data_IF_128462016964
#
_entry.id   IF_128462016964
#
_cell.length_a   1.000
_cell.length_b   1.000
_cell.length_c   1.000
_cell.angle_alpha   90.00
_cell.angle_beta   90.00
_cell.angle_gamma   90.00
#
_symmetry.space_group_name_H-M   'P 1'
#
loop_
_entity.id
_entity.type
_entity.pdbx_description
1 polymer ?
#
# COMPACT_ATOMS: atom_id res chain seq x y z
N UNK A 1 7.59 13.57 -2.53
CA UNK A 1 6.00 13.62 -2.87
C UNK A 1 5.13 12.38 -4.09
N UNK A 2 6.21 11.96 -5.30
CA UNK A 2 5.74 10.84 -5.97
C UNK A 2 5.89 9.29 -5.25
N UNK A 3 6.45 9.05 -4.46
CA UNK A 3 7.22 8.03 -4.05
C UNK A 3 5.87 7.52 -2.94
N UNK A 4 5.11 8.93 -2.14
CA UNK A 4 3.99 8.29 -1.53
C UNK A 4 3.07 7.76 -2.40
N UNK A 5 2.74 8.24 -3.76
CA UNK A 5 1.70 7.92 -4.68
C UNK A 5 2.07 6.16 -5.34
N UNK A 6 3.38 6.28 -5.34
CA UNK A 6 3.84 4.61 -6.12
C UNK A 6 3.87 4.10 -4.90
N UNK A 7 3.80 4.29 -3.18
CA UNK A 7 3.95 3.09 -2.46
C UNK A 7 2.42 3.11 -2.81
N UNK A 8 1.35 3.70 -2.53
CA UNK A 8 -0.42 3.80 -2.67
C UNK A 8 -0.44 2.49 -3.69
N UNK A 9 0.24 2.55 -4.99
CA UNK A 9 0.33 1.86 -5.93
C UNK A 9 0.87 0.39 -5.25
N UNK A 10 1.87 0.13 -4.83
CA UNK A 10 2.49 -1.60 -4.68
C UNK A 10 1.92 -2.15 -3.73
N UNK A 11 1.44 -1.14 -2.94
CA UNK A 11 0.97 -2.15 -1.32
C UNK A 11 -0.44 -2.22 -1.58
N UNK A 12 -1.35 -1.22 -2.32
CA UNK A 12 -2.73 -1.17 -1.75
C UNK A 12 -3.15 0.05 -0.97
N UNK A 13 -1.92 0.14 0.27
CA UNK A 13 -2.65 0.42 1.15
C UNK A 13 -3.73 2.19 1.32
N UNK A 14 -4.28 2.11 2.48
CA UNK A 14 -5.64 3.20 2.70
C UNK A 14 -3.86 4.59 2.25
N UNK A 15 -4.35 6.01 1.31
CA UNK A 15 -3.91 7.15 1.65
C UNK A 15 -3.36 7.25 2.77
N UNK A 16 -4.16 7.60 3.95
CA UNK A 16 -3.77 7.76 5.04
C UNK A 16 -2.95 6.94 6.21
N UNK A 17 -3.13 5.81 5.48
CA UNK A 17 -2.72 5.11 6.32
C UNK A 17 -0.80 4.52 5.96
N UNK A 18 -0.65 5.07 4.39
CA UNK A 18 0.42 5.49 3.50
C UNK A 18 1.25 6.79 4.07
N UNK A 19 0.30 7.90 3.91
CA UNK A 19 0.67 9.24 4.72
C UNK A 19 1.60 9.60 5.84
N UNK A 20 1.02 8.31 6.34
CA UNK A 20 1.43 8.24 8.54
C UNK A 20 2.44 7.03 8.59
N UNK A 21 3.05 7.10 7.77
CA UNK A 21 3.98 5.42 7.79
C UNK A 21 5.13 6.36 8.81
N UNK A 22 5.79 5.31 9.90
CA UNK A 22 6.63 6.05 10.26
C UNK A 22 8.07 4.65 10.18
N UNK A 23 9.20 4.93 10.30
CA UNK A 23 10.53 4.04 9.97
C UNK A 23 10.42 2.96 11.27
N UNK A 24 9.71 3.46 12.19
CA UNK A 24 9.86 2.41 13.53
C UNK A 24 8.43 1.06 12.81
N UNK A 25 7.83 1.55 12.47
CA UNK A 25 6.94 0.57 12.11
C UNK A 25 7.28 -0.25 10.86
N UNK A 26 8.42 -0.34 10.49
CA UNK A 26 8.92 -1.73 10.08
C UNK A 26 10.40 -2.52 10.53
N UNK A 27 9.36 -3.72 10.76
CA UNK A 27 10.05 -4.52 11.22
C UNK A 27 9.42 -6.14 10.47
N UNK A 28 10.51 -7.60 10.99
CA UNK A 28 10.38 -8.58 10.47
C UNK A 28 9.78 -8.84 8.68
N UNK A 29 10.26 -7.78 7.67
CA UNK A 29 9.99 -7.97 6.56
C UNK A 29 8.45 -7.25 6.39
N UNK A 30 8.11 -6.66 7.20
CA UNK A 30 6.68 -6.05 7.46
C UNK A 30 6.44 -4.42 7.87
N UNK A 31 5.61 -3.58 6.92
CA UNK A 31 5.52 -2.27 7.34
C UNK A 31 3.86 -2.18 8.68
N UNK A 32 4.31 -2.36 9.23
CA UNK A 32 2.60 -2.24 10.92
C UNK A 32 2.37 -0.67 10.65
N UNK A 33 1.07 -0.78 9.96
CA UNK A 33 0.18 0.16 10.01
C UNK A 33 -1.28 0.18 10.81
N UNK A 34 -1.42 1.04 11.47
CA UNK A 34 -2.63 1.62 12.27
C UNK A 34 -4.24 1.35 11.21
N UNK A 35 -4.54 0.95 11.31
CA UNK A 35 -6.15 1.03 11.21
C UNK A 35 -7.36 1.80 11.93
N UNK A 36 -7.23 2.84 11.67
CA UNK A 36 -8.03 3.84 12.83
C UNK A 36 -9.55 3.34 12.12
N UNK A 37 -10.21 2.84 11.37
CA UNK A 37 -11.41 2.52 10.70
C UNK A 37 -11.95 3.83 10.17
N UNK A 38 -13.20 3.84 10.04
CA UNK A 38 -14.27 5.55 9.76
C UNK A 38 -15.07 5.01 10.94
N UNK A 39 -14.60 4.66 11.96
CA UNK A 39 -16.02 4.49 13.32
C UNK A 39 -14.97 4.71 14.32
N UNK A 40 -15.56 5.91 15.12
CA UNK A 40 -15.14 6.50 16.61
C UNK A 40 -15.17 4.97 17.53
N UNK A 41 -15.81 4.13 17.28
CA UNK A 41 -16.42 3.11 18.01
C UNK A 41 -15.47 2.06 17.87
N UNK A 42 -14.96 1.69 16.87
CA UNK A 42 -13.71 0.70 16.30
C UNK A 42 -12.75 0.70 16.93
N UNK A 43 -12.02 -0.44 17.82
CA UNK A 43 -10.53 -0.94 18.12
C UNK A 43 -9.85 -0.53 17.25
N UNK A 44 -8.64 0.27 17.34
CA UNK A 44 -7.79 0.54 15.93
C UNK A 44 -7.47 -0.90 15.43
N UNK A 45 -7.14 -1.36 14.35
CA UNK A 45 -6.01 -2.81 14.13
C UNK A 45 -5.04 -2.66 13.86
N UNK A 46 -4.44 -3.56 14.11
CA UNK A 46 -2.89 -3.19 13.38
C UNK A 46 -2.87 -4.24 11.79
N UNK A 47 -2.77 -3.86 10.89
CA UNK A 47 -2.55 -4.28 9.38
C UNK A 47 -0.77 -4.58 9.38
N UNK A 48 -0.68 -5.57 8.63
CA UNK A 48 0.97 -6.13 7.95
C UNK A 48 0.29 -5.79 6.17
N UNK A 49 1.66 -4.76 6.08
CA UNK A 49 2.27 -4.85 4.37
C UNK A 49 3.21 -5.10 4.21
N UNK A 50 2.94 -6.32 3.13
CA UNK A 50 4.20 -6.78 2.90
C UNK A 50 5.14 -5.79 2.50
N UNK A 51 6.71 -6.12 2.58
CA UNK A 51 7.84 -5.46 1.66
C UNK A 51 8.03 -6.59 0.77
N UNK A 52 7.53 -6.19 -0.66
CA UNK A 52 8.13 -6.97 -1.50
C UNK A 52 9.18 -5.97 -1.98
N UNK A 53 9.99 -6.31 -3.29
CA UNK A 53 10.92 -5.94 -3.98
C UNK A 53 10.71 -4.75 -4.12
N UNK A 54 9.76 -4.24 -4.92
CA UNK A 54 9.51 -3.19 -5.51
C UNK A 54 9.24 -1.67 -4.24
N UNK A 55 8.98 -2.13 -3.36
CA UNK A 55 8.46 -1.57 -2.43
C UNK A 55 9.74 -1.40 -1.27
N UNK A 56 10.98 -2.28 -1.23
CA UNK A 56 12.39 -2.20 -0.72
C UNK A 56 12.79 -1.47 -1.66
N UNK A 57 12.85 -1.52 -2.62
CA UNK A 57 13.92 -0.19 -4.02
C UNK A 57 13.19 1.23 -3.34
N UNK A 58 11.80 0.76 -3.44
CA UNK A 58 10.90 2.57 -3.20
C UNK A 58 11.43 2.77 -2.32
N UNK A 59 11.64 2.20 -0.76
CA UNK A 59 12.41 2.43 0.52
C UNK A 59 13.74 2.55 0.67
N UNK A 60 14.66 2.31 -0.17
CA UNK A 60 15.90 2.75 -0.52
C UNK A 60 15.74 4.43 -1.53
N UNK A 61 14.95 4.76 -1.81
CA UNK A 61 14.82 5.88 -2.16
C UNK A 61 14.32 7.40 -1.19
N UNK A 62 13.94 6.71 -0.79
CA UNK A 62 13.29 7.85 0.86
C UNK A 62 14.40 8.08 1.62
N UNK A 63 14.38 9.68 1.70
CA UNK A 63 15.40 10.08 2.68
C UNK A 63 15.00 9.56 4.12
N UNK A 64 16.15 9.48 4.90
CA UNK A 64 15.80 9.24 6.31
C UNK A 64 16.06 10.20 7.56
N UNK A 65 15.76 11.28 6.92
CA UNK A 65 15.64 12.90 7.74
C UNK A 65 14.74 13.10 8.70
N UNK A 66 13.61 12.23 9.01
CA UNK A 66 12.45 12.17 9.51
C UNK A 66 11.98 10.88 10.61
N UNK A 67 11.55 11.16 11.68
CA UNK A 67 11.13 9.55 12.08
C UNK A 67 9.84 9.10 11.00
N UNK A 68 8.80 10.14 10.07
CA UNK A 68 8.24 10.09 8.55
C UNK A 68 8.66 9.18 7.75
N UNK A 69 8.38 8.19 6.78
CA UNK A 69 8.51 7.66 5.68
C UNK A 69 8.35 9.32 4.51
N UNK A 70 7.14 9.45 5.13
CA UNK A 70 6.65 10.71 3.76
C UNK A 70 6.75 12.04 5.01
N UNK A 71 7.63 12.70 5.22
CA UNK A 71 7.70 14.02 5.68
C UNK A 71 7.65 15.18 4.92
N UNK A 72 6.76 16.13 5.59
CA UNK A 72 7.00 17.33 4.85
C UNK A 72 8.22 18.31 4.48
N UNK A 73 8.07 18.60 3.61
CA UNK A 73 9.47 19.40 3.21
C UNK A 73 10.08 20.69 4.67
N UNK A 74 9.08 21.28 4.32
CA UNK A 74 9.17 22.76 5.32
C UNK A 74 9.10 22.12 6.98
N UNK A 75 8.56 20.81 7.52
CA UNK A 75 8.59 20.26 8.91
C UNK A 75 8.54 19.65 8.77
N UNK A 76 9.84 18.54 8.77
CA UNK A 76 10.81 17.11 9.13
C UNK A 76 9.78 16.88 10.16
N UNK A 77 9.52 17.47 10.95
CA UNK A 77 8.65 16.59 12.03
C UNK A 77 7.30 16.21 12.15
N UNK A 78 6.94 16.64 11.21
CA UNK A 78 5.12 15.99 10.57
C UNK A 78 5.40 15.56 8.98
N UNK A 79 4.02 14.91 8.48
CA UNK A 79 3.91 14.06 8.12
C UNK A 79 3.23 14.84 6.66
N UNK A 80 3.44 14.29 5.40
CA UNK A 80 2.64 14.77 4.46
C UNK A 80 1.00 14.91 4.67
N UNK A 81 0.05 15.32 4.51
CA UNK A 81 -1.53 14.97 4.84
C UNK A 81 -2.14 14.85 3.49
N UNK A 82 -1.98 15.26 2.50
CA UNK A 82 -2.39 14.85 0.99
C UNK A 82 -1.29 14.74 0.03
N UNK A 83 -2.02 14.25 -0.83
CA UNK A 83 -0.94 13.96 -2.19
C UNK A 83 -2.04 14.48 -3.29
N UNK A 84 -2.91 14.87 -3.30
CA UNK A 84 -4.26 15.39 -3.76
C UNK A 84 -3.80 16.29 -5.10
N UNK A 85 -2.84 17.05 -4.83
CA UNK A 85 -2.25 18.14 -5.77
C UNK A 85 -1.12 17.03 -6.76
N UNK A 86 -0.56 16.79 -5.96
CA UNK A 86 0.44 15.80 -7.44
C UNK A 86 -0.35 15.08 -7.83
N UNK A 87 -0.63 14.18 -7.37
CA UNK A 87 -2.44 13.01 -7.98
C UNK A 87 -2.32 13.64 -9.32
N UNK A 88 -3.20 15.32 -8.78
CA UNK A 88 -3.51 15.83 -9.92
C UNK A 88 -2.87 15.98 -10.89
N UNK A 89 -1.50 16.65 -11.08
CA UNK A 89 -0.54 16.50 -12.02
C UNK A 89 -0.67 15.17 -12.73
N UNK A 90 0.20 14.18 -12.25
CA UNK A 90 0.59 12.83 -12.34
C UNK A 90 -1.22 12.59 -13.54
N UNK A 91 -1.90 12.26 -12.91
CA UNK A 91 -3.05 12.11 -13.99
C UNK A 91 -3.78 12.88 -15.02
N UNK A 92 -3.32 14.44 -15.16
CA UNK A 92 -3.09 15.09 -15.88
C UNK A 92 -2.02 15.24 -16.98
N UNK A 93 -1.19 14.50 -16.95
CA UNK A 93 0.26 13.78 -17.71
C UNK A 93 -0.11 12.82 -18.56
N UNK A 94 -1.06 11.82 -17.40
CA UNK A 94 -1.43 9.83 -17.50
C UNK A 94 -2.67 10.51 -18.58
N UNK A 95 -3.54 11.77 -18.94
CA UNK A 95 -4.40 11.71 -19.66
C UNK A 95 -5.53 10.68 -19.27
N UNK A 96 -5.52 10.83 -17.69
CA UNK A 96 -6.24 10.51 -16.90
C UNK A 96 -6.69 11.22 -15.80
N UNK A 97 -7.66 12.25 -16.31
CA UNK A 97 -8.36 13.41 -15.13
C UNK A 97 -8.80 12.86 -14.75
N UNK A 98 -9.84 11.97 -14.71
CA UNK A 98 -10.87 11.45 -13.92
C UNK A 98 -10.50 9.93 -12.60
N UNK A 99 -9.42 9.45 -12.40
CA UNK A 99 -9.55 8.60 -11.34
C UNK A 99 -9.03 9.34 -10.54
N UNK A 100 -9.26 8.70 -9.12
CA UNK A 100 -9.10 9.82 -8.05
C UNK A 100 -7.89 8.43 -7.29
N UNK A 101 -7.81 9.04 -6.63
CA UNK A 101 -6.36 8.25 -5.62
C UNK A 101 -6.73 7.01 -4.82
N UNK A 102 -8.09 7.06 -4.53
CA UNK A 102 -8.82 5.83 -3.87
C UNK A 102 -8.88 5.07 -5.12
N UNK A 103 -8.91 5.34 -6.82
CA UNK A 103 -9.16 4.12 -7.44
C UNK A 103 -7.84 3.29 -7.83
N UNK A 104 -6.49 3.96 -7.70
CA UNK A 104 -5.42 3.32 -7.36
C UNK A 104 -5.64 1.67 -6.71
N UNK A 105 -6.68 1.79 -5.56
CA UNK A 105 -6.76 0.76 -4.90
C UNK A 105 -7.42 -0.12 -5.59
N UNK A 106 -8.37 0.44 -6.35
CA UNK A 106 -9.32 -0.13 -7.38
C UNK A 106 -8.78 -0.62 -8.14
N UNK A 107 -7.68 -0.38 -9.13
CA UNK A 107 -7.25 -0.77 -10.36
C UNK A 107 -5.80 -1.90 -9.63
N UNK A 108 -5.34 -1.69 -8.13
CA UNK A 108 -4.63 -2.49 -7.92
C UNK A 108 -5.19 -4.24 -7.92
N UNK A 109 -6.51 -4.20 -7.02
CA UNK A 109 -7.47 -5.31 -6.71
C UNK A 109 -8.17 -5.93 -8.19
N UNK A 110 -7.95 -4.94 -8.81
CA UNK A 110 -8.63 -5.33 -10.72
C UNK A 110 -7.38 -5.81 -11.29
N UNK A 111 -6.23 -5.67 -11.52
CA UNK A 111 -4.75 -6.43 -11.82
C UNK A 111 -4.79 -7.64 -11.17
N UNK A 112 -4.76 -7.41 -9.78
CA UNK A 112 -4.67 -8.99 -9.54
C UNK A 112 -5.44 -10.16 -9.64
N UNK A 113 -6.54 -9.86 -9.89
CA UNK A 113 -7.76 -10.58 -10.12
C UNK A 113 -7.60 -10.91 -11.98
N UNK A 114 -7.67 -9.80 -12.54
CA UNK A 114 -7.95 -9.46 -14.11
C UNK A 114 -6.76 -10.10 -15.05
N UNK A 115 -5.66 -9.47 -14.68
CA UNK A 115 -4.42 -9.64 -14.98
C UNK A 115 -3.55 -11.25 -14.89
N UNK A 116 -3.61 -10.96 -13.76
CA UNK A 116 -3.00 -11.85 -12.80
C UNK A 116 -3.43 -13.15 -12.40
N UNK A 117 -4.83 -13.10 -12.54
CA UNK A 117 -5.38 -14.23 -12.14
C UNK A 117 -5.57 -14.99 -10.92
N UNK A 118 -5.54 -13.61 -9.78
CA UNK A 118 -4.73 -14.23 -8.09
C UNK A 118 -6.50 -14.08 -7.55
N UNK A 119 -7.11 -15.12 -6.68
CA UNK A 119 -7.88 -15.41 -6.04
C UNK A 119 -8.81 -14.73 -5.76
N UNK A 120 -10.17 -13.56 -5.37
CA UNK A 120 -10.27 -13.11 -4.56
C UNK A 120 -10.37 -13.38 -3.29
N UNK A 121 -9.99 -14.65 -3.06
CA UNK A 121 -9.60 -15.03 -1.48
C UNK A 121 -8.10 -14.07 -1.14
N UNK A 122 -7.82 -14.57 -1.93
CA UNK A 122 -5.56 -14.66 -1.48
C UNK A 122 -5.44 -13.26 -1.38
N UNK A 123 -6.53 -11.88 -2.59
CA UNK A 123 -6.27 -10.92 -2.86
C UNK A 123 -6.77 -10.07 -1.39
N UNK A 124 -7.97 -10.81 -0.94
CA UNK A 124 -8.52 -10.42 0.51
C UNK A 124 -8.12 -9.84 1.26
N UNK A 125 -7.11 -11.82 1.41
CA UNK A 125 -5.88 -11.45 2.87
C UNK A 125 -4.52 -10.59 2.53
N UNK A 126 -4.66 -10.85 1.03
CA UNK A 126 -3.43 -9.51 0.85
C UNK A 126 -3.51 -8.09 1.38
N UNK A 127 -4.54 -7.45 0.71
CA UNK A 127 -4.85 -6.15 1.12
C UNK A 127 -5.25 -5.88 2.74
N UNK A 128 -5.92 -7.36 3.35
CA UNK A 128 -5.82 -6.79 4.74
C UNK A 128 -7.32 -6.64 5.01
N UNK A 129 -8.33 -6.78 4.33
CA UNK A 129 -9.54 -6.43 4.54
C UNK A 129 -9.77 -7.66 5.44
N UNK A 130 -10.37 -7.51 6.55
CA UNK A 130 -11.42 -7.98 7.50
C UNK A 130 -12.40 -7.98 7.13
N UNK A 131 -12.87 -9.38 6.56
CA UNK A 131 -14.22 -9.72 6.72
C UNK A 131 -14.46 -10.69 7.84
N UNK A 132 -15.21 -10.27 8.84
CA UNK A 132 -15.18 -11.29 10.29
C UNK A 132 -15.67 -12.70 9.53
N UNK A 133 -15.83 -13.09 8.69
CA UNK A 133 -16.10 -14.66 7.89
C UNK A 133 -15.37 -15.11 7.76
N UNK A 134 -13.62 -14.64 7.17
CA UNK A 134 -12.84 -15.66 7.23
C UNK A 134 -11.63 -15.79 8.09
N UNK A 135 -11.87 -15.28 9.45
CA UNK A 135 -10.71 -15.11 10.66
C UNK A 135 -11.18 -16.68 11.18
N UNK A 136 -11.07 -17.85 10.70
CA UNK A 136 -10.86 -18.76 11.21
C UNK A 136 -10.25 -20.38 10.09
N UNK A 137 -9.42 -19.89 9.24
CA UNK A 137 -9.17 -21.05 8.37
C UNK A 137 -7.33 -20.88 8.36
N UNK A 138 -7.11 -22.05 9.04
CA UNK A 138 -5.60 -22.77 8.70
C UNK A 138 -4.19 -22.43 8.92
N UNK A 139 -2.90 -22.70 9.83
CA UNK A 139 -2.16 -22.52 10.22
C UNK A 139 -1.67 -20.70 9.49
N UNK A 140 -1.20 -20.10 10.21
CA UNK A 140 -0.49 -18.99 10.10
C UNK A 140 0.17 -18.60 9.61
N UNK A 141 1.17 -19.67 9.63
CA UNK A 141 2.52 -19.88 8.57
C UNK A 141 2.24 -20.15 6.67
N UNK A 142 1.16 -20.93 6.69
CA UNK A 142 0.73 -21.21 5.21
C UNK A 142 -0.13 -19.67 4.69
N UNK A 143 -0.96 -18.98 5.59
CA UNK A 143 -1.41 -17.94 5.47
C UNK A 143 -0.52 -16.69 5.13
N UNK A 144 0.44 -16.20 5.84
CA UNK A 144 1.67 -15.98 5.80
C UNK A 144 2.22 -16.28 4.07
N UNK A 145 3.07 -17.16 4.41
CA UNK A 145 3.35 -17.62 2.57
C UNK A 145 2.68 -17.10 1.45
N UNK A 146 1.14 -17.33 1.47
CA UNK A 146 -0.03 -16.61 0.36
C UNK A 146 0.01 -15.30 0.35
N UNK A 147 0.43 -14.80 1.30
CA UNK A 147 0.12 -13.57 1.53
C UNK A 147 1.28 -12.76 0.78
N UNK A 148 2.64 -13.23 1.32
CA UNK A 148 3.73 -12.51 0.88
C UNK A 148 4.36 -12.95 -0.91
N UNK A 149 3.57 -13.94 -1.36
CA UNK A 149 3.32 -14.59 -2.77
C UNK A 149 2.70 -13.90 -3.56
N UNK A 150 1.27 -13.63 -2.85
CA UNK A 150 0.34 -12.60 -3.34
C UNK A 150 0.93 -11.23 -3.53
N UNK A 151 1.46 -10.48 -3.02
CA UNK A 151 1.75 -9.02 -2.56
C UNK A 151 3.04 -8.92 -3.76
N UNK A 152 3.86 -10.13 -3.79
CA UNK A 152 5.01 -10.15 -4.73
C UNK A 152 4.63 -10.15 -5.71
N UNK A 153 3.72 -11.17 -6.46
CA UNK A 153 3.40 -10.87 -7.98
C UNK A 153 2.98 -9.99 -8.09
N UNK A 154 1.94 -9.31 -7.08
CA UNK A 154 1.11 -8.18 -7.69
C UNK A 154 1.99 -6.85 -8.19
N UNK A 155 3.29 -6.89 -7.10
CA UNK A 155 3.98 -5.64 -6.90
C UNK A 155 4.80 -5.97 -8.47
N UNK A 156 5.34 -6.66 -8.55
CA UNK A 156 5.98 -7.14 -9.55
C UNK A 156 5.59 -6.47 -10.76
N UNK A 157 4.32 -7.27 -11.11
CA UNK A 157 3.45 -7.12 -12.48
C UNK A 157 3.27 -5.66 -12.33
N UNK A 158 2.86 -4.76 -11.43
CA UNK A 158 2.93 -3.33 -11.67
C UNK A 158 4.34 -2.95 -11.54
N UNK A 159 5.14 -3.15 -11.20
CA UNK A 159 6.43 -2.27 -11.45
C UNK A 159 6.97 -2.64 -12.89
N UNK A 160 6.76 -4.34 -13.62
CA UNK A 160 6.79 -4.21 -14.96
C UNK A 160 5.98 -2.82 -15.75
N UNK A 161 4.59 -2.84 -15.36
CA UNK A 161 3.43 -2.57 -16.06
C UNK A 161 4.13 -0.69 -16.15
N UNK A 162 4.34 -0.53 -15.03
CA UNK A 162 5.01 1.17 -14.97
C UNK A 162 5.73 1.22 -15.81
N UNK A 163 7.21 0.50 -15.80
CA UNK A 163 8.27 0.39 -16.27
C UNK A 163 8.36 0.30 -18.36
N UNK A 164 7.45 0.39 -18.71
CA UNK A 164 6.95 -0.17 -19.77
C UNK A 164 7.77 -0.90 -21.10
N UNK A 165 6.90 -1.54 -21.43
CA UNK A 165 7.69 -2.40 -22.39
C UNK A 165 7.42 -2.15 -23.82
#
# INVERSE_FOLDING_TARGET
MYLAIEMIIFTAARKMEVLSMQWDAIKDGYIHVTDKGNSRRRKPKIKQIVITDPVQELLGRIPKNSKWLFARSTAPELHITSVDEVWCDVRKEAGLPHVNIHDLRRSWITFAIDDLKISLETVSKAVGHSSPEVTRIHYNKIARKTKLKANHDIAEGLASAMMGD
#
